data_IF_579465023922
#
_entry.id   IF_579465023922
#
_cell.length_a   1.000
_cell.length_b   1.000
_cell.length_c   1.000
_cell.angle_alpha   90.00
_cell.angle_beta   90.00
_cell.angle_gamma   90.00
#
_symmetry.space_group_name_H-M   'P 1'
#
loop_
_entity.id
_entity.type
_entity.pdbx_description
1 polymer ?
#
# COMPACT_ATOMS: atom_id res chain seq x y z
N UNK A 1 -4.17 5.64 10.09
CA UNK A 1 -3.91 5.22 8.70
C UNK A 1 -3.94 4.61 7.73
N UNK A 2 -5.44 4.42 6.92
CA UNK A 2 -5.87 3.86 6.37
C UNK A 2 -5.28 3.38 5.16
N UNK A 3 -4.78 2.48 4.97
CA UNK A 3 -4.39 1.94 3.77
C UNK A 3 -5.72 2.08 2.32
N UNK A 4 -5.29 3.03 2.46
CA UNK A 4 -6.24 3.62 0.52
C UNK A 4 -5.57 2.59 -0.64
N UNK A 5 -6.94 2.63 -0.91
CA UNK A 5 -6.62 2.12 -2.84
C UNK A 5 -5.39 2.92 -3.04
N UNK A 6 -4.10 2.87 -3.80
CA UNK A 6 -3.44 3.41 -4.38
C UNK A 6 -3.92 4.95 -5.77
N UNK A 7 -5.43 3.77 -5.91
CA UNK A 7 -6.13 4.36 -7.05
C UNK A 7 -6.91 5.22 -7.40
N UNK A 8 -7.56 5.70 -5.87
CA UNK A 8 -8.70 6.21 -5.81
C UNK A 8 -8.50 7.96 -6.31
N UNK A 9 -8.98 8.88 -6.03
CA UNK A 9 -9.08 10.17 -6.06
C UNK A 9 -8.29 10.89 -5.09
N UNK A 10 -7.24 11.20 -5.52
CA UNK A 10 -6.06 11.82 -4.33
C UNK A 10 -5.75 13.06 -5.07
N UNK A 11 -4.39 13.63 -4.13
CA UNK A 11 -4.57 15.48 -4.31
C UNK A 11 -5.71 16.03 -3.49
N UNK A 12 -5.48 15.82 -2.31
CA UNK A 12 -6.84 16.67 -1.45
C UNK A 12 -6.25 18.23 -0.66
N UNK A 13 -7.23 18.50 -1.67
CA UNK A 13 -7.30 20.49 -1.66
C UNK A 13 -8.02 20.62 -0.35
N UNK A 14 -8.35 21.69 0.24
CA UNK A 14 -9.45 21.81 1.00
C UNK A 14 -10.01 23.62 0.81
N UNK A 15 -11.16 23.76 1.18
CA UNK A 15 -11.92 25.01 1.06
C UNK A 15 -12.30 25.37 1.82
N UNK A 16 -12.89 26.32 2.81
CA UNK A 16 -13.78 27.18 3.61
C UNK A 16 -14.87 27.39 2.50
N UNK A 17 -16.43 27.32 3.33
CA UNK A 17 -17.14 27.00 2.69
C UNK A 17 -17.43 28.83 3.45
N UNK A 18 -18.37 29.55 2.83
CA UNK A 18 -18.18 31.40 2.95
C UNK A 18 -19.23 31.17 4.05
N UNK A 19 -20.44 30.71 4.06
CA UNK A 19 -21.43 31.06 4.98
C UNK A 19 -21.17 30.11 6.84
N UNK A 20 -21.25 29.10 6.12
CA UNK A 20 -20.94 27.88 7.44
C UNK A 20 -19.81 28.14 8.21
N UNK A 21 -18.53 28.46 7.47
CA UNK A 21 -16.98 28.80 7.60
C UNK A 21 -16.74 26.74 8.16
N UNK A 22 -16.98 26.09 7.18
CA UNK A 22 -16.79 24.46 7.95
C UNK A 22 -15.53 24.58 6.61
N UNK A 23 -15.10 23.96 7.25
CA UNK A 23 -13.67 23.25 5.98
C UNK A 23 -13.75 21.54 5.62
N UNK A 24 -13.81 21.76 4.15
CA UNK A 24 -14.01 20.74 3.46
C UNK A 24 -13.01 20.52 2.39
N UNK A 25 -12.33 19.19 2.51
CA UNK A 25 -11.31 18.57 1.73
C UNK A 25 -11.81 17.86 0.27
N UNK A 26 -11.38 18.27 -0.61
CA UNK A 26 -12.15 16.92 -1.90
C UNK A 26 -10.40 16.64 -2.66
N UNK A 27 -10.37 15.80 -3.23
CA UNK A 27 -9.22 15.51 -3.58
C UNK A 27 -9.75 16.24 -4.96
N UNK A 28 -8.20 16.20 -5.83
CA UNK A 28 -8.44 16.77 -7.30
C UNK A 28 -7.92 16.16 -8.64
N UNK A 29 -7.22 15.24 -8.12
CA UNK A 29 -7.03 14.15 -9.38
C UNK A 29 -7.51 12.87 -8.85
N UNK A 30 -7.66 12.11 -10.34
CA UNK A 30 -7.51 10.78 -10.36
C UNK A 30 -6.47 10.13 -10.77
N UNK A 31 -5.95 8.89 -10.38
CA UNK A 31 -4.71 7.92 -10.85
C UNK A 31 -5.63 7.15 -11.40
N UNK A 32 -4.93 6.91 -12.54
CA UNK A 32 -5.35 5.93 -13.45
C UNK A 32 -4.18 4.92 -14.18
N UNK A 33 -4.20 3.54 -13.45
CA UNK A 33 -2.91 2.63 -13.45
C UNK A 33 -2.87 2.14 -14.83
N UNK A 34 -4.36 1.59 -15.11
CA UNK A 34 -4.73 0.48 -15.74
C UNK A 34 -5.32 0.78 -17.13
N UNK A 35 -5.24 0.61 -19.14
CA UNK A 35 -5.75 1.64 -19.34
C UNK A 35 -7.35 0.07 -19.53
N UNK A 36 -6.89 -0.48 -19.33
CA UNK A 36 -8.53 -1.98 -19.75
C UNK A 36 -8.28 -2.46 -18.14
N UNK A 37 -9.44 -3.19 -17.56
CA UNK A 37 -9.79 -4.02 -16.85
C UNK A 37 -10.05 -3.09 -15.23
N UNK A 38 -10.28 -3.52 -14.04
CA UNK A 38 -9.93 -2.81 -12.76
C UNK A 38 -9.01 -1.93 -12.10
N UNK A 39 -8.97 -0.62 -12.06
CA UNK A 39 -8.10 0.25 -11.79
C UNK A 39 -8.08 -0.68 -10.33
N UNK A 40 -6.98 -1.50 -9.88
CA UNK A 40 -6.51 -2.04 -9.09
C UNK A 40 -4.58 -2.21 -8.86
N UNK A 41 -4.35 -1.98 -7.98
CA UNK A 41 -2.61 -2.18 -8.22
C UNK A 41 -2.77 -3.52 -6.81
N UNK A 42 -2.38 -4.54 -6.93
CA UNK A 42 -2.05 -5.96 -6.95
C UNK A 42 -0.81 -6.06 -6.47
N UNK A 43 -0.26 -6.40 -5.10
CA UNK A 43 1.39 -6.83 -4.80
C UNK A 43 1.54 -8.52 -5.59
N UNK A 44 2.33 -8.48 -5.78
CA UNK A 44 3.13 -9.24 -7.01
C UNK A 44 3.09 -10.67 -5.56
N UNK A 45 3.13 -10.58 -4.42
CA UNK A 45 3.01 -11.42 -3.66
C UNK A 45 1.54 -11.16 -2.59
N UNK A 46 0.91 -11.84 -2.63
CA UNK A 46 0.10 -11.24 -1.71
C UNK A 46 -0.24 -12.22 -0.33
N UNK A 47 -0.26 -12.09 0.51
CA UNK A 47 -0.15 -12.88 2.41
C UNK A 47 -1.06 -12.33 3.03
N UNK A 48 -1.84 -13.15 3.38
CA UNK A 48 -3.13 -12.50 4.05
C UNK A 48 -2.89 -13.00 5.30
N UNK A 49 -2.83 -11.91 6.10
CA UNK A 49 -2.83 -12.73 8.08
C UNK A 49 -4.24 -13.44 8.53
N UNK A 50 -3.65 -14.27 9.12
CA UNK A 50 -4.72 -15.09 9.68
C UNK A 50 -5.05 -14.95 11.22
N UNK A 51 -6.10 -15.39 11.23
CA UNK A 51 -6.26 -15.30 12.95
C UNK A 51 -5.39 -16.32 13.55
N UNK A 52 -4.92 -17.49 13.30
CA UNK A 52 -3.92 -18.56 13.80
C UNK A 52 -2.68 -17.68 14.08
N UNK A 53 -1.95 -16.83 13.11
CA UNK A 53 -1.00 -16.22 13.15
C UNK A 53 -0.70 -14.69 14.19
N UNK A 54 -2.33 -14.17 14.30
CA UNK A 54 -2.54 -13.41 15.05
C UNK A 54 -2.32 -13.71 16.47
N UNK A 55 -2.91 -14.77 16.79
CA UNK A 55 -3.34 -15.29 17.84
C UNK A 55 -1.61 -15.77 18.57
N UNK A 56 -0.80 -16.21 17.97
CA UNK A 56 0.51 -16.15 18.41
C UNK A 56 1.71 -15.21 17.85
N UNK A 57 1.03 -13.92 17.66
CA UNK A 57 1.56 -12.79 17.53
C UNK A 57 3.07 -12.91 16.47
N UNK A 58 2.19 -13.64 15.24
CA UNK A 58 3.11 -13.73 14.15
C UNK A 58 2.60 -12.84 12.94
N UNK A 59 3.56 -12.11 12.65
CA UNK A 59 3.39 -11.67 11.22
C UNK A 59 3.84 -12.18 10.03
N UNK A 60 3.04 -12.72 9.23
CA UNK A 60 3.37 -13.30 8.44
C UNK A 60 4.26 -12.57 7.01
N UNK A 61 3.51 -11.02 7.03
CA UNK A 61 4.32 -10.64 5.88
C UNK A 61 5.23 -9.96 5.89
N UNK A 62 5.89 -9.43 7.48
CA UNK A 62 7.32 -9.16 8.22
C UNK A 62 7.92 -9.96 7.98
N UNK A 63 7.75 -11.51 8.57
CA UNK A 63 8.47 -12.47 8.24
C UNK A 63 8.76 -12.72 6.77
N UNK A 64 8.11 -13.11 5.97
CA UNK A 64 8.42 -12.81 4.52
C UNK A 64 9.48 -11.81 3.65
N UNK A 65 9.09 -10.38 4.42
CA UNK A 65 10.07 -9.67 3.78
C UNK A 65 11.50 -10.03 4.90
N UNK A 66 11.60 -10.29 5.82
CA UNK A 66 13.31 -10.76 6.58
C UNK A 66 13.46 -11.92 5.96
N UNK A 67 12.63 -13.08 5.16
CA UNK A 67 13.34 -13.93 4.32
C UNK A 67 13.91 -13.73 3.08
N UNK A 68 13.12 -12.79 2.55
CA UNK A 68 13.30 -12.48 1.12
C UNK A 68 14.48 -11.67 1.30
N UNK A 69 15.07 -10.38 1.87
CA UNK A 69 15.63 -9.88 2.30
C UNK A 69 17.59 -10.58 2.08
N UNK A 70 17.27 -11.54 3.44
CA UNK A 70 18.28 -12.63 3.59
C UNK A 70 18.59 -13.01 1.84
N UNK A 71 17.83 -13.30 1.78
CA UNK A 71 18.19 -14.27 0.20
C UNK A 71 18.54 -13.40 -1.13
N UNK A 72 18.36 -12.35 -1.27
CA UNK A 72 18.28 -11.54 -1.82
C UNK A 72 19.68 -10.47 -1.49
N UNK A 73 20.36 -10.53 -0.71
CA UNK A 73 21.83 -9.99 0.08
C UNK A 73 22.65 -11.43 -0.66
N UNK A 74 22.00 -12.44 -0.32
CA UNK A 74 23.58 -13.77 -0.12
C UNK A 74 23.61 -13.92 -1.93
N UNK A 75 22.27 -13.51 -3.07
CA UNK A 75 22.27 -13.85 -4.18
C UNK A 75 23.48 -12.77 -4.78
N UNK A 76 23.26 -11.43 -4.29
CA UNK A 76 24.16 -10.17 -4.56
C UNK A 76 25.72 -10.01 -4.55
N UNK A 77 26.09 -10.62 -2.86
CA UNK A 77 27.26 -11.03 -2.58
C UNK A 77 28.36 -12.05 -3.23
N UNK A 78 27.39 -13.10 -4.08
CA UNK A 78 27.67 -14.57 -4.42
C UNK A 78 27.80 -14.46 -6.00
N UNK A 79 27.43 -13.01 -6.38
CA UNK A 79 27.50 -12.83 -7.86
C UNK A 79 28.83 -11.42 -8.27
N UNK A 80 29.59 -11.42 -7.46
CA UNK A 80 30.90 -10.89 -7.52
C UNK A 80 32.15 -11.93 -8.04
N UNK A 81 32.16 -12.65 -8.06
CA UNK A 81 32.97 -13.87 -8.71
C UNK A 81 33.27 -13.79 -9.98
#
# INVERSE_FOLDING_TARGET
MIGEKPNSFQEAREMRLPNSHLRVRYSTQYYHFVVRGPNAIRPDHELVPTWADYRVGRDPVLAWILHHASTSHARSVGQRR
#
